data_IF_148681479408
#
_entry.id   IF_148681479408
#
_cell.length_a   1.000
_cell.length_b   1.000
_cell.length_c   1.000
_cell.angle_alpha   90.00
_cell.angle_beta   90.00
_cell.angle_gamma   90.00
#
_symmetry.space_group_name_H-M   'P 1'
#
loop_
_entity.id
_entity.type
_entity.pdbx_description
1 polymer ?
#
# COMPACT_ATOMS: atom_id res chain seq x y z
N UNK A 1 8.85 -9.49 45.41
CA UNK A 1 8.84 -8.01 45.01
C UNK A 1 10.13 -7.85 44.63
N UNK A 2 10.84 -7.95 43.50
CA UNK A 2 11.96 -7.65 43.52
C UNK A 2 12.10 -6.21 41.99
N UNK A 3 12.34 -5.71 42.26
CA UNK A 3 12.44 -4.34 41.46
C UNK A 3 13.55 -4.63 40.28
N UNK A 4 13.56 -4.67 39.14
CA UNK A 4 14.55 -4.51 38.23
C UNK A 4 14.75 -3.14 37.79
N UNK A 5 16.10 -2.93 37.85
CA UNK A 5 16.47 -1.29 37.39
C UNK A 5 16.21 -1.14 35.80
N UNK A 6 15.99 0.19 35.19
CA UNK A 6 15.54 0.62 34.22
C UNK A 6 16.91 1.02 33.46
N UNK A 7 17.17 0.20 32.14
CA UNK A 7 18.46 0.66 31.29
C UNK A 7 18.06 1.94 31.43
N UNK A 8 18.86 3.29 31.56
CA UNK A 8 18.77 4.46 30.73
C UNK A 8 19.68 4.06 29.52
N UNK A 9 19.27 4.10 28.28
CA UNK A 9 19.88 4.47 27.16
C UNK A 9 20.06 5.63 27.12
N UNK A 10 21.65 6.30 27.68
CA UNK A 10 22.58 6.91 27.14
C UNK A 10 22.75 7.12 24.83
N UNK A 11 22.15 8.45 24.78
CA UNK A 11 22.18 8.37 23.17
C UNK A 11 23.29 9.11 23.35
N UNK A 12 24.46 8.81 22.45
CA UNK A 12 25.91 9.65 21.95
C UNK A 12 25.28 10.58 21.01
N UNK A 13 25.53 11.39 21.02
CA UNK A 13 25.62 12.34 19.32
C UNK A 13 24.52 13.41 19.63
N UNK A 14 24.34 14.68 20.11
CA UNK A 14 23.83 15.77 20.15
C UNK A 14 25.07 16.47 19.71
N UNK A 15 24.92 17.31 18.60
CA UNK A 15 26.27 17.70 18.04
C UNK A 15 25.49 19.48 18.94
N UNK A 16 26.28 20.12 19.63
CA UNK A 16 26.20 21.26 20.81
C UNK A 16 26.71 22.74 19.27
N UNK A 17 25.25 23.18 18.83
CA UNK A 17 25.49 24.61 18.11
C UNK A 17 25.76 25.86 18.99
N UNK A 18 26.88 26.13 18.68
CA UNK A 18 27.17 27.29 19.73
C UNK A 18 26.20 28.67 18.42
N UNK A 19 25.74 29.30 19.13
CA UNK A 19 25.43 30.80 18.66
C UNK A 19 26.00 31.43 17.73
N UNK A 20 25.04 31.47 16.54
CA UNK A 20 26.12 32.54 15.72
C UNK A 20 24.78 33.23 15.20
N UNK A 21 24.64 34.92 14.64
CA UNK A 21 24.14 36.17 14.65
C UNK A 21 24.22 35.93 13.05
N UNK A 22 22.98 35.93 12.64
CA UNK A 22 22.96 35.59 10.77
C UNK A 22 23.51 33.78 10.77
N UNK A 23 22.77 32.45 11.88
CA UNK A 23 23.47 31.53 11.11
C UNK A 23 23.32 30.88 10.03
N UNK A 24 23.98 29.87 9.46
CA UNK A 24 23.23 28.84 8.60
C UNK A 24 23.50 27.83 9.77
N UNK A 25 22.68 26.80 10.14
CA UNK A 25 22.51 25.69 10.69
C UNK A 25 22.51 24.54 9.77
N UNK A 26 23.61 23.23 9.71
CA UNK A 26 23.31 22.37 8.67
C UNK A 26 23.06 20.88 9.70
N UNK A 27 21.72 20.65 9.32
CA UNK A 27 22.11 19.15 10.17
C UNK A 27 21.89 18.07 9.11
N UNK A 28 22.45 16.99 9.54
CA UNK A 28 22.36 15.59 8.56
C UNK A 28 22.12 14.84 9.74
N UNK A 29 20.91 13.81 9.81
CA UNK A 29 20.04 13.16 10.59
C UNK A 29 20.76 11.77 10.54
N UNK A 30 20.58 11.12 11.38
CA UNK A 30 21.71 9.68 11.05
C UNK A 30 20.30 9.00 10.19
N UNK A 31 20.73 7.76 9.42
CA UNK A 31 19.79 7.00 8.93
C UNK A 31 19.67 5.63 9.70
N UNK A 32 18.52 5.12 9.75
CA UNK A 32 18.12 3.98 10.32
C UNK A 32 17.97 2.97 9.69
N UNK A 33 18.07 1.51 9.86
CA UNK A 33 17.64 0.31 9.43
C UNK A 33 16.79 -0.21 9.60
N UNK A 34 15.64 0.37 10.46
CA UNK A 34 14.36 -0.03 11.02
C UNK A 34 13.26 -0.50 9.93
N UNK A 35 12.22 -1.18 10.22
CA UNK A 35 10.86 -1.97 9.15
C UNK A 35 10.35 -0.20 9.51
N UNK A 36 10.14 0.50 8.52
CA UNK A 36 9.08 0.81 8.58
C UNK A 36 7.60 0.97 8.63
N UNK A 37 6.75 1.42 9.29
CA UNK A 37 5.27 0.86 9.44
C UNK A 37 4.52 2.19 8.45
N UNK A 38 4.49 2.10 7.37
CA UNK A 38 4.19 3.53 6.38
C UNK A 38 2.72 2.67 5.46
N UNK A 39 1.64 3.64 5.42
CA UNK A 39 0.46 3.80 4.67
C UNK A 39 0.34 3.33 3.35
N UNK A 40 -0.03 2.17 3.15
CA UNK A 40 -0.16 1.65 1.11
C UNK A 40 1.13 0.79 0.97
N UNK A 41 2.11 0.70 2.15
CA UNK A 41 3.39 -0.14 1.77
C UNK A 41 3.36 -1.47 2.51
N UNK A 42 4.29 -2.13 2.32
CA UNK A 42 4.56 -3.52 3.23
C UNK A 42 3.62 -4.35 3.30
N UNK A 43 3.16 -5.45 4.47
CA UNK A 43 2.30 -6.31 4.69
C UNK A 43 1.12 -5.76 4.50
N UNK A 44 0.14 -7.03 3.80
CA UNK A 44 -1.18 -6.86 3.82
C UNK A 44 -1.85 -8.21 4.32
N UNK A 45 -2.63 -7.76 5.31
CA UNK A 45 -3.38 -8.76 6.04
C UNK A 45 -4.62 -9.13 5.41
N UNK A 46 -5.19 -10.50 5.46
CA UNK A 46 -5.88 -11.12 4.73
C UNK A 46 -7.11 -11.93 5.58
N UNK A 47 -8.12 -10.85 5.88
CA UNK A 47 -9.00 -10.77 7.30
C UNK A 47 -9.92 -12.04 6.78
N UNK A 48 -10.52 -12.56 5.14
CA UNK A 48 -11.63 -13.35 4.92
C UNK A 48 -10.97 -14.55 5.00
N UNK A 49 -9.77 -15.37 4.86
CA UNK A 49 -9.84 -16.67 4.72
C UNK A 49 -9.36 -17.44 6.47
N UNK A 50 -7.72 -16.98 6.44
CA UNK A 50 -7.69 -17.76 7.45
C UNK A 50 -6.96 -16.48 8.81
N UNK A 51 -7.43 -15.26 8.93
CA UNK A 51 -6.65 -14.32 9.56
C UNK A 51 -7.09 -14.82 11.12
N UNK A 52 -6.52 -15.27 11.57
CA UNK A 52 -6.05 -15.23 13.33
C UNK A 52 -4.49 -14.19 13.40
N UNK A 53 -4.79 -13.37 14.90
CA UNK A 53 -4.08 -12.76 15.17
C UNK A 53 -2.78 -13.49 15.23
N UNK A 54 -1.85 -13.05 14.81
CA UNK A 54 -0.27 -13.32 14.65
C UNK A 54 0.38 -12.55 15.50
N UNK A 55 1.47 -13.45 16.40
CA UNK A 55 2.51 -12.44 17.05
C UNK A 55 3.68 -12.35 16.39
N UNK A 56 4.26 -10.79 16.42
CA UNK A 56 5.60 -10.27 15.82
C UNK A 56 6.65 -11.38 15.39
N UNK A 57 6.88 -12.18 16.48
CA UNK A 57 7.86 -13.21 16.64
C UNK A 57 7.13 -14.16 15.06
N UNK A 58 6.17 -14.79 15.01
CA UNK A 58 5.31 -15.11 13.63
C UNK A 58 4.96 -14.51 12.55
N UNK A 59 5.10 -13.73 12.41
CA UNK A 59 4.72 -12.66 11.67
C UNK A 59 5.07 -11.13 11.30
N UNK A 60 5.49 -10.56 9.91
CA UNK A 60 5.94 -8.83 10.69
C UNK A 60 4.36 -8.17 10.81
N UNK A 61 4.72 -6.84 11.26
CA UNK A 61 3.44 -5.93 11.50
C UNK A 61 2.98 -5.67 10.33
N UNK A 62 1.44 -6.01 10.16
CA UNK A 62 0.41 -5.53 8.63
C UNK A 62 0.44 -4.52 8.68
N UNK A 63 0.59 -2.99 7.47
CA UNK A 63 0.02 -2.09 6.80
C UNK A 63 -0.92 -1.60 6.38
N UNK A 64 -1.20 -2.70 6.09
CA UNK A 64 -2.62 -2.47 4.74
C UNK A 64 -3.57 -3.96 5.25
N UNK A 65 -4.97 -3.30 5.68
CA UNK A 65 -5.96 -4.19 6.15
C UNK A 65 -6.54 -4.87 4.61
N UNK A 66 -6.58 -5.87 3.79
CA UNK A 66 -7.14 -6.39 2.53
C UNK A 66 -8.32 -7.50 2.74
N UNK A 67 -9.49 -6.43 2.07
CA UNK A 67 -10.34 -7.61 2.06
C UNK A 67 -10.80 -7.10 0.66
N UNK A 68 -11.55 -8.98 0.60
CA UNK A 68 -12.15 -9.15 -0.11
C UNK A 68 -13.81 -9.45 -0.11
N UNK A 69 -14.74 -8.70 -0.79
CA UNK A 69 -16.03 -7.99 -0.76
C UNK A 69 -16.78 -9.13 -1.52
N UNK A 70 -17.80 -9.84 -1.29
CA UNK A 70 -18.94 -9.93 -2.17
C UNK A 70 -19.75 -9.46 -2.53
N UNK A 71 -20.32 -9.55 -3.94
CA UNK A 71 -21.49 -8.49 -4.25
C UNK A 71 -23.07 -8.67 -3.59
N UNK A 72 -23.09 -10.39 -2.85
CA UNK A 72 -24.42 -10.44 -2.47
C UNK A 72 -23.87 -9.89 -1.06
N UNK A 73 -22.98 -9.27 -0.20
CA UNK A 73 -22.66 -8.86 1.06
C UNK A 73 -22.82 -7.39 0.49
N UNK A 74 -22.46 -6.83 -0.29
CA UNK A 74 -22.72 -5.40 -0.63
C UNK A 74 -23.76 -4.39 -1.40
N UNK A 75 -24.57 -5.57 -2.28
CA UNK A 75 -26.27 -4.97 -2.65
C UNK A 75 -26.87 -6.10 -1.96
N UNK A 76 -27.24 -6.70 -0.68
CA UNK A 76 -28.21 -7.51 -0.39
C UNK A 76 -29.56 -7.43 -0.92
N UNK A 77 -29.69 -5.80 -1.55
CA UNK A 77 -31.33 -6.05 -2.03
C UNK A 77 -30.98 -4.73 -3.07
N UNK A 78 -31.46 -4.95 -4.28
CA UNK A 78 -31.39 -4.39 -5.98
C UNK A 78 -31.79 -2.58 -4.54
N UNK A 79 -30.61 -1.85 -5.34
CA UNK A 79 -29.54 -0.74 -4.99
C UNK A 79 -29.84 -0.25 -3.36
N UNK A 80 -29.97 -1.16 -2.62
CA UNK A 80 -29.39 -1.19 -1.13
C UNK A 80 -27.92 -1.29 -0.72
N UNK A 81 -27.23 -0.19 -1.16
CA UNK A 81 -25.97 -0.94 -0.75
C UNK A 81 -25.12 -0.78 0.76
N UNK A 82 -24.98 -1.76 0.80
CA UNK A 82 -24.37 -2.19 2.66
C UNK A 82 -22.79 -1.27 2.65
N UNK A 83 -22.52 -0.61 3.31
CA UNK A 83 -21.66 0.59 3.26
C UNK A 83 -21.16 0.49 4.53
N UNK A 84 -21.66 -0.16 5.34
CA UNK A 84 -21.77 -0.18 6.69
C UNK A 84 -20.43 -1.66 6.49
N UNK A 85 -20.31 -2.46 5.83
CA UNK A 85 -19.11 -3.43 6.05
C UNK A 85 -17.98 -2.97 5.83
N UNK A 86 -17.69 -1.74 4.63
CA UNK A 86 -16.78 -0.99 4.36
C UNK A 86 -15.99 -0.04 5.33
N UNK A 87 -17.25 0.39 5.77
CA UNK A 87 -17.00 1.50 6.73
C UNK A 87 -16.48 0.92 7.76
N UNK A 88 -17.32 -0.48 8.52
CA UNK A 88 -16.51 -1.08 9.81
C UNK A 88 -14.77 -1.04 9.48
N UNK A 89 -14.91 -1.60 7.92
CA UNK A 89 -13.35 -2.31 8.20
C UNK A 89 -12.25 -0.74 8.12
N UNK A 90 -12.51 0.27 7.36
CA UNK A 90 -12.06 1.67 7.78
C UNK A 90 -11.68 1.90 8.85
N UNK A 91 -12.94 1.70 9.68
CA UNK A 91 -12.51 1.91 11.34
C UNK A 91 -11.76 1.00 12.29
N UNK A 92 -11.93 0.12 11.67
CA UNK A 92 -10.98 -1.06 12.44
C UNK A 92 -9.42 -0.84 11.81
N UNK A 93 -9.34 -0.64 11.22
CA UNK A 93 -7.97 -0.32 10.34
C UNK A 93 -7.23 1.01 10.68
N UNK A 94 -7.90 2.00 10.86
CA UNK A 94 -7.34 2.81 11.26
C UNK A 94 -7.48 3.09 12.79
N UNK A 95 -8.22 2.24 13.56
CA UNK A 95 -7.69 1.85 15.27
C UNK A 95 -6.96 1.30 15.36
N UNK A 96 -6.33 0.59 14.43
CA UNK A 96 -5.33 -0.51 14.70
C UNK A 96 -3.87 -0.12 15.37
N UNK A 97 -2.98 -0.44 15.57
CA UNK A 97 -1.57 -0.39 16.42
C UNK A 97 -0.69 -1.40 15.02
N UNK A 98 0.11 -0.80 14.63
CA UNK A 98 -0.22 0.73 13.85
C UNK A 98 -1.32 0.91 13.30
N UNK A 99 -1.39 2.08 12.64
CA UNK A 99 -2.24 2.33 12.18
C UNK A 99 -2.48 1.75 10.45
N UNK A 100 -3.29 1.12 10.10
CA UNK A 100 -3.79 0.62 8.65
C UNK A 100 -4.11 1.37 7.48
N UNK A 101 -3.69 1.24 6.39
CA UNK A 101 -4.99 1.33 5.32
C UNK A 101 -5.48 0.37 5.07
N UNK A 102 -6.39 0.50 4.18
CA UNK A 102 -7.48 -0.65 3.60
C UNK A 102 -7.05 -0.37 2.44
N UNK A 103 -7.38 -1.90 1.93
CA UNK A 103 -7.33 -2.24 0.04
C UNK A 103 -8.75 -3.42 -0.18
N UNK A 104 -8.86 -3.25 -1.17
CA UNK A 104 -10.41 -4.29 -1.43
C UNK A 104 -10.43 -4.64 -2.89
N UNK A 105 -11.00 -5.78 -2.64
CA UNK A 105 -11.52 -6.38 -4.18
C UNK A 105 -13.08 -6.60 -3.71
N UNK A 106 -13.88 -6.24 -5.39
CA UNK A 106 -15.41 -7.24 -4.95
C UNK A 106 -15.50 -8.14 -6.39
N UNK A 107 -15.72 -9.28 -5.61
CA UNK A 107 -15.81 -10.66 -5.87
C UNK A 107 -17.08 -10.96 -6.40
N UNK A 108 -17.01 -11.73 -7.12
CA UNK A 108 -19.10 -12.86 -8.08
C UNK A 108 -18.53 -13.79 -7.89
N UNK A 109 -17.42 -14.27 -7.91
CA UNK A 109 -16.87 -16.23 -7.74
C UNK A 109 -15.96 -16.12 -6.40
N UNK A 110 -16.47 -17.42 -5.71
CA UNK A 110 -15.08 -17.70 -4.58
C UNK A 110 -15.31 -19.33 -5.10
N UNK A 111 -14.46 -20.37 -4.19
CA UNK A 111 -14.70 -21.43 -4.09
C UNK A 111 -15.62 -22.08 -4.50
N UNK A 112 -15.75 -23.13 -5.47
CA UNK A 112 -16.36 -23.77 -6.73
C UNK A 112 -17.74 -24.17 -5.62
N UNK A 113 -17.65 -24.34 -4.24
CA UNK A 113 -18.84 -25.12 -3.68
C UNK A 113 -18.84 -24.65 -2.47
N UNK A 114 -18.73 -23.02 -2.25
CA UNK A 114 -18.89 -21.73 -1.23
C UNK A 114 -20.16 -21.41 -1.40
N UNK A 115 -20.58 -21.62 -2.85
CA UNK A 115 -22.41 -20.80 -2.99
C UNK A 115 -22.04 -19.67 -3.83
N UNK A 116 -22.95 -18.79 -4.63
CA UNK A 116 -23.10 -17.81 -4.91
C UNK A 116 -22.89 -16.67 -4.62
N UNK A 117 -22.16 -16.06 -4.97
CA UNK A 117 -21.06 -14.29 -4.50
C UNK A 117 -22.33 -13.23 -4.89
N UNK A 118 -22.92 -13.65 -6.12
CA UNK A 118 -23.70 -12.38 -6.37
C UNK A 118 -25.13 -12.41 -6.31
N UNK A 119 -26.16 -11.21 -5.87
CA UNK A 119 -26.91 -11.33 -4.80
C UNK A 119 -28.30 -12.11 -5.21
N UNK A 120 -29.06 -13.05 -4.72
CA UNK A 120 -29.96 -13.67 -4.69
C UNK A 120 -31.21 -12.93 -6.02
N UNK A 121 -31.28 -11.54 -5.41
CA UNK A 121 -32.50 -10.90 -6.37
C UNK A 121 -31.89 -10.13 -7.98
N UNK A 122 -30.57 -10.69 -7.98
CA UNK A 122 -30.17 -10.67 -9.37
C UNK A 122 -30.12 -11.86 -10.13
N UNK A 123 -30.14 -13.41 -9.35
CA UNK A 123 -30.06 -14.06 -10.08
C UNK A 123 -32.06 -14.21 -10.49
N UNK A 124 -32.52 -13.67 -9.49
CA UNK A 124 -34.12 -14.10 -9.43
C UNK A 124 -35.01 -12.83 -10.90
N UNK A 125 -33.88 -11.53 -11.19
CA UNK A 125 -33.98 -11.07 -12.44
C UNK A 125 -33.91 -11.82 -13.70
N UNK A 126 -33.28 -13.17 -13.64
CA UNK A 126 -33.35 -13.44 -14.97
C UNK A 126 -32.07 -13.70 -15.67
N UNK A 127 -30.83 -12.99 -15.04
CA UNK A 127 -29.86 -12.83 -15.63
C UNK A 127 -28.97 -13.75 -16.17
N UNK A 128 -28.39 -14.04 -17.27
CA UNK A 128 -27.74 -15.52 -18.02
C UNK A 128 -26.60 -15.47 -16.99
N UNK A 129 -26.82 -16.89 -16.94
CA UNK A 129 -25.40 -17.90 -16.05
C UNK A 129 -25.91 -19.17 -16.32
N UNK A 130 -25.43 -20.04 -15.39
CA UNK A 130 -25.03 -20.97 -15.65
C UNK A 130 -25.01 -21.59 -13.70
N UNK A 131 -25.95 -22.74 -13.60
CA UNK A 131 -25.77 -23.51 -11.84
C UNK A 131 -24.93 -24.45 -11.95
N UNK A 132 -23.52 -24.42 -11.10
CA UNK A 132 -22.47 -25.31 -11.34
C UNK A 132 -22.64 -26.00 -9.78
N UNK A 133 -21.77 -27.09 -9.85
CA UNK A 133 -21.22 -27.96 -8.61
C UNK A 133 -22.93 -28.25 -8.29
N UNK A 134 -23.93 -28.89 -8.64
CA UNK A 134 -25.27 -29.49 -8.15
C UNK A 134 -25.89 -28.04 -7.98
N UNK A 135 -26.43 -27.06 -8.67
CA UNK A 135 -26.59 -26.13 -7.88
C UNK A 135 -26.72 -25.08 -6.78
N UNK A 136 -25.33 -25.47 -6.30
CA UNK A 136 -24.50 -24.55 -5.16
C UNK A 136 -24.25 -23.29 -6.03
N UNK A 137 -23.68 -23.38 -7.09
CA UNK A 137 -22.76 -22.02 -6.99
C UNK A 137 -23.30 -21.90 -8.63
N UNK A 138 -24.19 -20.12 -8.52
CA UNK A 138 -24.34 -19.56 -9.86
C UNK A 138 -23.53 -18.57 -10.60
N UNK A 139 -22.76 -19.15 -11.51
CA UNK A 139 -21.77 -18.09 -12.42
C UNK A 139 -22.16 -17.57 -13.83
N UNK A 140 -22.39 -16.02 -13.07
CA UNK A 140 -22.77 -15.16 -14.25
C UNK A 140 -22.20 -15.53 -15.61
N UNK A 141 -22.65 -15.29 -16.74
CA UNK A 141 -22.33 -14.70 -18.13
C UNK A 141 -21.83 -13.15 -17.97
N UNK A 142 -20.47 -13.20 -17.69
CA UNK A 142 -20.09 -11.80 -18.21
C UNK A 142 -20.17 -10.97 -19.66
N UNK A 143 -21.04 -12.17 -20.71
CA UNK A 143 -21.39 -11.52 -21.60
C UNK A 143 -23.05 -10.87 -21.12
N UNK A 144 -23.77 -11.04 -20.12
CA UNK A 144 -25.19 -10.30 -20.13
C UNK A 144 -25.07 -8.99 -19.83
N UNK A 145 -25.87 -7.92 -21.18
CA UNK A 145 -26.01 -6.45 -20.86
C UNK A 145 -26.55 -6.13 -19.48
N UNK A 146 -27.63 -7.00 -19.10
CA UNK A 146 -28.51 -6.80 -17.62
C UNK A 146 -27.41 -7.15 -16.54
N UNK A 147 -26.55 -8.37 -16.20
CA UNK A 147 -25.18 -8.03 -15.47
C UNK A 147 -24.54 -6.81 -15.21
N UNK A 148 -23.55 -6.86 -16.49
CA UNK A 148 -22.78 -4.92 -16.32
C UNK A 148 -23.06 -3.98 -16.85
N UNK A 149 -24.62 -3.56 -16.61
CA UNK A 149 -25.78 -2.81 -16.27
C UNK A 149 -25.61 -2.80 -14.82
N UNK A 150 -25.92 -3.50 -13.84
CA UNK A 150 -26.10 -3.44 -12.57
C UNK A 150 -24.46 -3.56 -11.91
N UNK A 151 -23.85 -4.27 -12.12
CA UNK A 151 -22.25 -3.89 -11.93
C UNK A 151 -21.89 -2.60 -12.13
N UNK A 152 -22.39 -1.83 -13.26
CA UNK A 152 -22.13 -0.49 -13.06
C UNK A 152 -22.15 0.56 -11.92
N UNK A 153 -23.46 -0.29 -11.84
CA UNK A 153 -24.20 0.70 -10.49
C UNK A 153 -23.91 0.62 -9.57
N UNK A 154 -23.40 -0.76 -8.87
CA UNK A 154 -22.53 -1.03 -8.13
C UNK A 154 -21.56 -0.56 -7.72
N UNK A 155 -20.67 -0.33 -8.48
CA UNK A 155 -19.45 0.41 -8.72
C UNK A 155 -19.64 2.00 -8.38
N UNK A 156 -20.14 2.77 -9.75
CA UNK A 156 -20.65 3.83 -9.26
C UNK A 156 -21.25 4.52 -7.79
N UNK A 157 -22.11 3.76 -6.96
CA UNK A 157 -22.42 3.98 -5.63
C UNK A 157 -21.31 3.60 -4.59
N UNK A 158 -20.42 2.63 -5.01
CA UNK A 158 -19.05 2.53 -4.30
C UNK A 158 -17.51 3.48 -4.52
N UNK A 159 -17.63 3.92 -5.82
CA UNK A 159 -16.92 5.10 -6.27
C UNK A 159 -17.64 6.50 -5.56
N UNK A 160 -19.00 6.57 -5.35
CA UNK A 160 -18.95 8.01 -4.62
C UNK A 160 -18.96 8.11 -3.33
N UNK A 161 -18.69 6.73 -2.68
CA UNK A 161 -18.72 6.83 -1.64
C UNK A 161 -17.24 7.04 -1.02
N UNK A 162 -16.07 6.25 -1.64
CA UNK A 162 -14.86 5.50 -1.09
C UNK A 162 -14.16 6.46 -1.83
N UNK A 163 -14.11 7.36 -3.10
CA UNK A 163 -13.47 7.25 -3.92
C UNK A 163 -12.53 8.95 -3.68
N UNK A 164 -11.19 8.47 -3.37
CA UNK A 164 -10.22 9.21 -2.78
C UNK A 164 -10.13 8.99 -1.07
N UNK A 165 -10.70 8.26 -0.32
CA UNK A 165 -10.68 8.11 1.12
C UNK A 165 -9.16 7.99 1.13
N UNK A 166 -8.87 8.70 2.45
CA UNK A 166 -7.52 8.52 2.83
C UNK A 166 -6.83 7.24 3.42
N UNK A 167 -7.92 6.66 3.62
CA UNK A 167 -7.75 5.33 4.77
C UNK A 167 -7.72 4.15 2.78
N UNK A 168 -8.14 4.57 2.03
CA UNK A 168 -8.07 3.37 0.90
C UNK A 168 -6.56 3.74 0.40
N UNK A 169 -6.42 2.57 0.92
CA UNK A 169 -4.99 2.24 -0.48
C UNK A 169 -4.98 2.16 -1.59
N UNK A 170 -5.49 1.14 -2.23
CA UNK A 170 -6.02 0.43 -3.41
C UNK A 170 -7.02 0.35 -3.18
N UNK A 171 -7.56 -0.31 -4.72
CA UNK A 171 -9.02 -1.32 -5.02
C UNK A 171 -8.44 -2.10 -6.37
N UNK A 172 -8.57 -3.51 -6.06
CA UNK A 172 -8.36 -4.35 -7.14
C UNK A 172 -9.21 -4.72 -8.31
N UNK A 173 -8.92 -4.50 -9.79
CA UNK A 173 -9.92 -4.51 -10.76
C UNK A 173 -10.38 -5.91 -10.78
N UNK A 174 -11.04 -6.16 -10.04
CA UNK A 174 -11.68 -7.77 -9.54
C UNK A 174 -13.05 -8.21 -10.13
N UNK A 175 -13.76 -9.19 -9.50
CA UNK A 175 -15.06 -9.02 -9.94
C UNK A 175 -15.09 -10.21 -11.23
N UNK A 176 -14.93 -10.40 -12.23
CA UNK A 176 -14.61 -11.51 -13.28
C UNK A 176 -13.58 -12.80 -12.64
N UNK A 177 -14.15 -13.42 -12.92
CA UNK A 177 -13.61 -14.94 -12.73
C UNK A 177 -13.52 -15.55 -11.30
N UNK A 178 -12.41 -16.64 -11.17
CA UNK A 178 -12.12 -17.02 -10.02
C UNK A 178 -11.95 -16.20 -9.22
N UNK A 179 -11.97 -15.91 -7.63
CA UNK A 179 -11.49 -14.88 -6.89
C UNK A 179 -11.30 -13.86 -6.84
N UNK A 180 -12.18 -13.31 -8.41
CA UNK A 180 -12.04 -11.93 -9.08
C UNK A 180 -10.46 -11.37 -9.87
N UNK A 181 -10.11 -13.13 -9.81
CA UNK A 181 -8.55 -12.51 -10.63
C UNK A 181 -8.29 -13.07 -12.20
N UNK A 182 -9.04 -12.89 -12.68
CA UNK A 182 -9.45 -12.55 -14.43
C UNK A 182 -8.78 -13.93 -14.90
N UNK A 183 -9.51 -15.49 -14.50
CA UNK A 183 -9.41 -16.54 -14.52
C UNK A 183 -10.44 -17.68 -14.44
N UNK A 184 -10.78 -18.80 -14.74
CA UNK A 184 -11.85 -19.66 -14.60
C UNK A 184 -11.18 -21.16 -13.75
N UNK A 185 -9.87 -21.25 -13.33
CA UNK A 185 -9.03 -22.15 -12.96
C UNK A 185 -9.62 -23.23 -12.24
N UNK A 186 -10.58 -22.80 -11.13
CA UNK A 186 -11.53 -23.46 -10.10
C UNK A 186 -12.50 -24.09 -10.49
N UNK A 187 -13.33 -23.50 -11.67
CA UNK A 187 -14.19 -24.31 -12.47
C UNK A 187 -13.97 -25.02 -13.60
N UNK A 188 -14.96 -25.95 -13.61
CA UNK A 188 -15.15 -27.26 -14.86
C UNK A 188 -15.36 -25.87 -15.82
N UNK A 189 -15.10 -26.59 -17.22
CA UNK A 189 -15.26 -26.12 -18.60
C UNK A 189 -13.93 -25.12 -19.40
N UNK A 190 -14.33 -24.34 -20.20
CA UNK A 190 -13.83 -23.38 -20.79
C UNK A 190 -12.94 -22.36 -20.04
N UNK A 191 -12.02 -21.95 -20.55
CA UNK A 191 -11.29 -20.86 -19.44
C UNK A 191 -11.75 -19.64 -19.89
N UNK A 192 -11.35 -18.58 -19.51
CA UNK A 192 -12.33 -17.29 -19.44
C UNK A 192 -12.05 -16.62 -21.10
N UNK A 193 -10.46 -17.00 -21.21
CA UNK A 193 -9.94 -16.36 -22.90
C UNK A 193 -11.08 -17.29 -23.83
N UNK A 194 -11.44 -18.19 -23.53
CA UNK A 194 -12.22 -18.95 -24.64
C UNK A 194 -13.91 -18.76 -24.07
N UNK A 195 -14.18 -18.27 -23.52
CA UNK A 195 -15.56 -17.81 -22.93
C UNK A 195 -16.00 -16.45 -23.48
N UNK A 196 -15.32 -15.55 -23.28
CA UNK A 196 -15.40 -14.23 -23.47
C UNK A 196 -14.59 -13.43 -24.65
N UNK A 197 -15.02 -12.46 -25.72
CA UNK A 197 -13.55 -11.57 -26.18
C UNK A 197 -13.03 -10.46 -25.21
N UNK A 198 -12.17 -9.84 -25.83
CA UNK A 198 -11.77 -8.95 -25.03
C UNK A 198 -13.01 -7.60 -24.94
N UNK A 199 -13.69 -7.37 -26.07
CA UNK A 199 -14.46 -6.48 -26.13
C UNK A 199 -15.94 -6.37 -25.61
N UNK A 200 -15.80 -7.66 -24.90
CA UNK A 200 -16.97 -8.28 -23.64
C UNK A 200 -16.42 -8.06 -22.38
N UNK A 201 -15.16 -8.21 -22.17
CA UNK A 201 -14.41 -7.90 -20.53
C UNK A 201 -14.33 -6.70 -20.90
N UNK A 202 -13.71 -5.50 -21.66
CA UNK A 202 -13.48 -4.65 -21.56
C UNK A 202 -14.15 -3.25 -20.43
N UNK A 203 -15.05 -4.04 -20.43
CA UNK A 203 -16.74 -2.92 -20.08
C UNK A 203 -16.36 -3.06 -18.59
N UNK A 204 -15.44 -4.00 -18.00
CA UNK A 204 -15.60 -4.63 -16.49
C UNK A 204 -14.32 -3.48 -15.91
N UNK A 205 -13.47 -3.65 -16.96
CA UNK A 205 -11.96 -2.79 -16.40
C UNK A 205 -12.59 -1.19 -16.49
N UNK A 206 -13.29 -0.90 -17.64
CA UNK A 206 -13.26 0.94 -17.49
C UNK A 206 -14.87 1.23 -16.36
N UNK A 207 -15.38 0.60 -15.92
CA UNK A 207 -16.43 0.64 -15.24
C UNK A 207 -15.46 0.67 -13.21
N UNK A 208 -14.79 -0.07 -13.19
CA UNK A 208 -13.75 -0.01 -12.32
C UNK A 208 -12.82 1.35 -12.40
N UNK A 209 -12.33 1.18 -13.33
CA UNK A 209 -11.90 2.57 -13.48
C UNK A 209 -12.28 3.79 -13.88
N UNK A 210 -13.72 3.77 -14.02
CA UNK A 210 -13.83 5.19 -13.64
C UNK A 210 -15.08 5.85 -12.24
N UNK A 211 -14.95 4.47 -11.64
CA UNK A 211 -15.72 4.67 -10.17
C UNK A 211 -14.93 4.94 -9.04
N UNK A 212 -13.36 4.46 -9.74
CA UNK A 212 -11.98 5.43 -8.40
C UNK A 212 -11.08 6.06 -8.97
N UNK A 213 -11.35 7.39 -10.02
CA UNK A 213 -10.43 8.67 -10.49
C UNK A 213 -9.23 8.92 -9.66
N UNK A 214 -9.60 8.97 -8.18
CA UNK A 214 -8.24 9.44 -7.38
C UNK A 214 -7.93 8.17 -6.55
N UNK A 215 -8.48 6.79 -6.49
CA UNK A 215 -7.89 6.00 -5.89
C UNK A 215 -7.33 5.12 -6.39
N UNK A 216 -5.83 4.65 -6.40
CA UNK A 216 -5.48 3.29 -7.17
C UNK A 216 -5.83 2.42 -7.36
N UNK A 217 -5.78 2.00 -8.55
CA UNK A 217 -6.83 0.52 -8.98
C UNK A 217 -5.31 -0.71 -9.48
N UNK A 218 -5.79 -1.64 -9.03
CA UNK A 218 -4.94 -2.66 -9.54
C UNK A 218 -5.36 -3.94 -10.49
N UNK A 219 -4.41 -3.96 -11.60
CA UNK A 219 -5.02 -4.69 -12.56
C UNK A 219 -4.38 -6.30 -12.01
N UNK A 220 -4.98 -7.83 -12.35
CA UNK A 220 -4.64 -8.82 -12.43
C UNK A 220 -3.86 -9.28 -13.31
N UNK A 221 -2.50 -9.90 -12.77
CA UNK A 221 -1.68 -10.33 -14.38
C UNK A 221 -2.49 -11.00 -15.18
N UNK A 222 -3.44 -12.30 -14.76
CA UNK A 222 -3.75 -13.37 -14.84
C UNK A 222 -4.40 -13.64 -16.48
N UNK A 223 -5.49 -12.59 -16.89
CA UNK A 223 -5.94 -11.98 -18.39
C UNK A 223 -4.68 -11.13 -19.34
N UNK A 224 -4.13 -11.43 -20.03
CA UNK A 224 -3.25 -11.13 -20.75
C UNK A 224 -3.74 -9.76 -21.60
N UNK A 225 -4.64 -9.65 -21.78
CA UNK A 225 -5.06 -8.95 -22.87
C UNK A 225 -6.46 -7.56 -22.20
N UNK A 226 -6.45 -8.18 -20.88
CA UNK A 226 -7.13 -6.94 -19.78
C UNK A 226 -5.98 -6.47 -18.86
N UNK A 227 -5.16 -6.77 -18.97
CA UNK A 227 -3.92 -6.69 -17.74
C UNK A 227 -3.33 -5.43 -18.99
N UNK A 228 -3.18 -5.76 -20.10
CA UNK A 228 -2.30 -4.84 -20.87
C UNK A 228 -3.16 -3.73 -21.09
N UNK A 229 -4.37 -3.83 -21.59
CA UNK A 229 -6.12 -2.46 -21.18
C UNK A 229 -5.93 -1.82 -20.36
N UNK A 230 -5.61 -2.55 -19.01
CA UNK A 230 -5.95 -1.28 -17.64
C UNK A 230 -4.25 -1.11 -17.28
N UNK A 231 -3.65 -1.32 -17.71
CA UNK A 231 -2.02 -0.51 -16.86
C UNK A 231 -2.11 0.39 -17.98
N UNK A 232 -2.61 0.09 -19.35
CA UNK A 232 -2.28 1.49 -20.29
C UNK A 232 -3.31 2.06 -19.88
N UNK A 233 -4.19 2.00 -19.03
CA UNK A 233 -5.30 3.45 -19.22
C UNK A 233 -4.50 3.98 -17.20
N UNK A 234 -3.70 3.53 -16.77
CA UNK A 234 -2.85 4.21 -15.59
C UNK A 234 -3.31 3.12 -14.33
N UNK A 235 -3.45 1.89 -14.89
CA UNK A 235 -3.90 1.15 -13.51
C UNK A 235 -2.10 0.61 -13.32
N UNK A 236 -2.21 0.58 -11.55
CA UNK A 236 -1.43 -0.41 -11.10
C UNK A 236 -1.43 -1.79 -11.82
N UNK A 237 -0.78 -3.05 -11.05
CA UNK A 237 -1.02 -4.67 -11.32
C UNK A 237 -0.86 -5.27 -10.10
N UNK A 238 -1.20 -5.98 -9.88
CA UNK A 238 -1.37 -7.68 -9.18
C UNK A 238 -1.26 -8.52 -9.96
N UNK A 239 -0.31 -9.61 -8.83
CA UNK A 239 0.01 -10.88 -9.70
C UNK A 239 -0.42 -11.68 -7.73
N UNK A 240 -0.99 -12.88 -8.04
CA UNK A 240 -1.51 -13.66 -6.56
C UNK A 240 -1.13 -14.87 -6.04
N UNK A 241 0.05 -15.49 -7.26
CA UNK A 241 0.79 -16.31 -6.94
C UNK A 241 2.49 -16.48 -7.03
N UNK A 242 2.81 -15.14 -6.47
CA UNK A 242 4.13 -15.13 -5.84
C UNK A 242 4.89 -15.96 -5.34
N UNK A 243 6.38 -16.77 -6.14
CA UNK A 243 7.00 -17.51 -5.59
C UNK A 243 6.66 -19.22 -6.08
N UNK A 244 5.49 -19.01 -6.73
CA UNK A 244 5.40 -20.32 -7.65
C UNK A 244 6.35 -20.56 -8.56
N UNK A 245 7.80 -21.49 -8.02
CA UNK A 245 8.72 -21.98 -8.62
C UNK A 245 8.31 -23.52 -9.64
N UNK A 246 7.23 -24.12 -8.41
CA UNK A 246 6.90 -25.43 -9.05
C UNK A 246 6.15 -26.01 -7.90
N UNK A 247 5.21 -25.33 -7.83
CA UNK A 247 4.02 -25.48 -6.60
C UNK A 247 2.71 -26.14 -7.25
N UNK A 248 2.60 -26.01 -8.46
CA UNK A 248 1.33 -26.82 -9.02
C UNK A 248 2.23 -27.45 -10.35
N UNK A 249 3.27 -27.35 -10.55
CA UNK A 249 4.12 -28.41 -11.85
C UNK A 249 5.33 -28.19 -11.90
N UNK A 250 5.99 -29.54 -12.14
CA UNK A 250 7.74 -29.28 -12.00
C UNK A 250 8.35 -28.75 -13.93
N UNK A 251 7.34 -29.12 -14.77
CA UNK A 251 7.48 -28.32 -15.70
C UNK A 251 7.45 -26.43 -16.47
N UNK A 252 6.53 -26.56 -15.70
CA UNK A 252 5.80 -25.00 -15.67
C UNK A 252 5.21 -24.27 -14.55
N UNK A 253 5.79 -22.94 -14.79
CA UNK A 253 4.95 -21.89 -13.38
C UNK A 253 5.00 -20.55 -13.51
N UNK A 254 4.22 -20.26 -12.55
CA UNK A 254 4.18 -18.48 -12.58
C UNK A 254 5.84 -18.03 -12.86
N UNK A 255 6.41 -18.30 -12.18
CA UNK A 255 7.60 -17.28 -11.82
C UNK A 255 8.98 -17.67 -13.16
N UNK A 256 8.84 -18.67 -13.44
CA UNK A 256 9.41 -19.11 -14.96
C UNK A 256 9.01 -19.00 -15.84
N UNK A 257 7.75 -19.28 -16.33
CA UNK A 257 6.93 -19.01 -17.28
C UNK A 257 5.92 -18.17 -17.43
N UNK A 258 5.07 -17.76 -16.59
CA UNK A 258 3.43 -17.42 -16.93
C UNK A 258 3.85 -15.48 -16.87
N UNK A 259 4.46 -15.31 -15.12
CA UNK A 259 5.15 -13.79 -15.31
C UNK A 259 5.84 -13.45 -16.23
N UNK A 260 7.19 -13.83 -16.59
CA UNK A 260 8.13 -13.29 -17.21
C UNK A 260 7.30 -12.82 -19.20
N UNK A 261 6.90 -13.96 -19.31
CA UNK A 261 6.29 -13.90 -20.86
C UNK A 261 5.14 -13.01 -20.53
N UNK A 262 4.15 -12.51 -19.60
CA UNK A 262 3.12 -11.48 -19.57
C UNK A 262 3.40 -10.47 -19.42
N UNK A 263 4.82 -10.04 -18.78
CA UNK A 263 5.57 -8.68 -18.63
C UNK A 263 6.63 -8.41 -19.70
N UNK A 264 6.78 -9.45 -20.85
CA UNK A 264 7.21 -9.04 -21.87
C UNK A 264 6.61 -9.06 -23.08
N UNK A 265 4.91 -9.41 -22.76
CA UNK A 265 4.14 -8.57 -23.71
C UNK A 265 3.95 -7.31 -23.58
N UNK A 266 3.69 -7.20 -22.12
CA UNK A 266 3.23 -5.72 -22.05
C UNK A 266 4.27 -4.43 -22.21
N UNK A 267 5.56 -5.12 -22.13
CA UNK A 267 6.55 -4.30 -22.50
C UNK A 267 6.46 -4.01 -23.85
N UNK A 268 6.40 -5.10 -24.74
CA UNK A 268 6.27 -4.47 -25.89
C UNK A 268 4.65 -3.64 -26.34
N UNK A 269 3.77 -3.59 -25.57
CA UNK A 269 2.76 -3.32 -26.93
C UNK A 269 2.00 -1.90 -25.76
N UNK A 270 2.37 -2.20 -24.47
CA UNK A 270 1.89 -1.16 -23.35
C UNK A 270 2.77 0.19 -23.69
N UNK A 271 2.45 1.31 -23.78
CA UNK A 271 3.27 2.24 -24.11
C UNK A 271 4.14 2.66 -22.50
N UNK A 272 5.12 2.83 -22.40
CA UNK A 272 5.75 3.39 -21.07
C UNK A 272 5.37 1.97 -19.67
N UNK A 273 5.14 0.65 -20.12
CA UNK A 273 5.10 -0.06 -19.17
C UNK A 273 6.43 0.11 -18.07
N UNK A 274 7.57 -0.13 -18.40
CA UNK A 274 8.52 0.06 -17.31
C UNK A 274 8.39 1.38 -16.52
N UNK A 275 7.32 2.17 -16.61
CA UNK A 275 7.71 3.41 -15.71
C UNK A 275 6.22 3.66 -14.59
N UNK A 276 5.44 2.54 -15.03
CA UNK A 276 3.73 2.63 -14.93
C UNK A 276 4.13 2.67 -13.61
N UNK A 277 4.78 1.52 -12.62
CA UNK A 277 5.16 2.05 -11.46
C UNK A 277 4.97 3.28 -10.57
N UNK A 278 5.85 3.73 -11.32
CA UNK A 278 5.90 5.60 -10.89
C UNK A 278 4.42 6.01 -10.65
N UNK A 279 3.35 5.54 -11.33
CA UNK A 279 1.75 6.21 -11.46
C UNK A 279 0.89 5.44 -10.58
N UNK A 280 1.23 4.11 -10.31
CA UNK A 280 0.50 3.23 -9.74
C UNK A 280 0.89 1.91 -9.26
N UNK A 281 0.76 1.53 -7.81
CA UNK A 281 1.18 0.32 -7.52
C UNK A 281 1.45 -0.93 -7.88
N UNK A 282 2.36 -2.11 -7.66
CA UNK A 282 2.60 -3.06 -7.98
C UNK A 282 2.79 -3.81 -6.25
N UNK A 283 1.73 -4.70 -6.21
CA UNK A 283 1.46 -6.05 -5.10
C UNK A 283 1.39 -7.23 -5.26
N UNK A 284 1.82 -7.94 -4.56
CA UNK A 284 2.12 -9.33 -4.46
C UNK A 284 0.77 -10.04 -3.53
N UNK A 285 0.64 -11.02 -4.20
CA UNK A 285 -0.10 -12.26 -3.00
C UNK A 285 0.72 -13.87 -3.17
N UNK A 286 1.28 -14.16 -2.17
CA UNK A 286 2.08 -15.46 -1.89
C UNK A 286 1.12 -16.80 -2.69
N UNK A 287 1.87 -17.93 -3.81
CA UNK A 287 1.35 -18.76 -4.12
C UNK A 287 1.46 -19.96 -2.78
N UNK A 288 0.54 -20.34 -2.40
CA UNK A 288 -0.08 -21.41 -1.25
C UNK A 288 0.45 -20.40 0.11
N UNK A 289 1.16 -20.97 0.79
CA UNK A 289 1.40 -20.47 2.29
C UNK A 289 2.51 -20.48 2.57
N UNK A 290 3.26 -19.44 3.34
CA UNK A 290 4.73 -19.69 3.23
C UNK A 290 5.11 -20.96 4.54
N UNK A 291 4.10 -21.11 5.22
CA UNK A 291 4.41 -22.68 6.49
C UNK A 291 4.56 -23.70 5.70
N UNK A 292 4.19 -24.42 4.45
CA UNK A 292 4.02 -24.82 3.66
C UNK A 292 5.31 -25.06 2.73
N UNK A 293 5.90 -23.75 2.30
CA UNK A 293 6.88 -23.49 1.48
C UNK A 293 8.34 -24.66 1.72
N UNK A 294 8.77 -24.46 2.88
CA UNK A 294 9.79 -25.76 3.57
C UNK A 294 9.56 -27.23 3.30
N UNK A 295 8.17 -27.46 3.51
CA UNK A 295 8.14 -29.23 3.45
C UNK A 295 7.44 -29.63 2.61
N UNK A 296 5.94 -28.70 2.06
CA UNK A 296 5.07 -29.49 0.84
C UNK A 296 6.06 -29.45 -0.05
N UNK A 297 6.51 -27.57 -0.51
CA UNK A 297 6.61 -27.40 -1.61
C UNK A 297 7.86 -27.87 -1.81
N UNK A 298 8.72 -27.97 -0.40
CA UNK A 298 10.75 -28.24 -0.44
C UNK A 298 11.45 -27.07 -1.07
N UNK A 299 10.66 -26.00 -0.92
CA UNK A 299 11.60 -24.48 -1.66
C UNK A 299 12.79 -24.28 -1.48
N UNK A 300 14.08 -24.24 -1.54
CA UNK A 300 14.90 -24.00 -1.33
C UNK A 300 15.36 -22.40 -0.61
N UNK A 301 16.90 -22.04 -0.17
CA UNK A 301 16.63 -20.75 0.59
C UNK A 301 17.08 -19.39 -1.06
N UNK A 302 17.32 -20.18 -1.74
CA UNK A 302 18.02 -19.46 -2.77
C UNK A 302 16.34 -19.43 -3.52
N UNK A 303 15.14 -20.10 -4.09
CA UNK A 303 14.34 -19.79 -4.68
C UNK A 303 13.20 -18.70 -3.65
N UNK A 304 13.51 -18.93 -2.15
CA UNK A 304 12.44 -18.24 -0.88
C UNK A 304 13.32 -16.71 -1.43
N UNK A 305 14.47 -16.63 -1.52
CA UNK A 305 15.08 -15.42 -2.27
C UNK A 305 14.97 -14.78 -2.83
N UNK A 306 15.02 -14.99 -4.15
CA UNK A 306 15.01 -15.23 -5.38
C UNK A 306 13.08 -14.41 -5.53
N UNK A 307 12.23 -14.81 -4.60
CA UNK A 307 10.82 -14.78 -4.82
C UNK A 307 10.86 -13.02 -4.56
N UNK A 308 11.20 -12.56 -3.47
CA UNK A 308 11.54 -11.34 -2.32
C UNK A 308 12.31 -10.90 -3.57
N UNK A 309 13.34 -10.93 -4.19
CA UNK A 309 14.51 -10.06 -5.16
C UNK A 309 13.52 -9.67 -6.29
N UNK A 310 12.48 -11.10 -6.91
CA UNK A 310 12.01 -10.29 -7.86
C UNK A 310 10.57 -9.74 -7.93
N UNK A 311 10.30 -9.47 -6.24
CA UNK A 311 9.09 -8.52 -6.13
C UNK A 311 9.78 -7.26 -5.98
N UNK A 312 10.51 -7.01 -5.54
CA UNK A 312 11.60 -5.34 -5.27
C UNK A 312 12.05 -4.85 -6.72
N UNK A 313 12.47 -6.12 -7.67
CA UNK A 313 12.81 -5.45 -9.34
C UNK A 313 11.16 -5.29 -9.64
N UNK A 314 10.42 -5.85 -9.12
CA UNK A 314 9.35 -5.18 -9.69
C UNK A 314 8.57 -4.55 -9.38
N UNK A 315 9.17 -3.45 -7.90
CA UNK A 315 8.74 -2.09 -7.47
C UNK A 315 7.52 -2.56 -6.89
N UNK A 316 7.66 -3.89 -6.05
CA UNK A 316 6.43 -4.30 -4.93
C UNK A 316 6.43 -2.89 -3.97
N UNK A 317 5.14 -2.73 -3.95
CA UNK A 317 4.63 -1.53 -2.46
C UNK A 317 4.39 -2.21 -1.75
N UNK A 318 3.13 -3.55 -1.85
CA UNK A 318 2.63 -3.96 -0.93
C UNK A 318 2.94 -5.79 -1.41
N UNK A 319 2.83 -6.51 -0.06
CA UNK A 319 2.79 -8.04 -0.01
C UNK A 319 1.79 -8.76 0.67
N UNK A 320 0.96 -9.63 0.11
CA UNK A 320 0.37 -10.03 0.44
C UNK A 320 0.57 -11.92 1.38
N UNK A 321 0.88 -11.83 2.44
CA UNK A 321 1.51 -13.09 3.01
C UNK A 321 0.31 -14.21 3.61
N UNK A 322 -0.80 -14.09 3.47
CA UNK A 322 -1.74 -14.52 3.33
C UNK A 322 -2.51 -14.87 4.98
N UNK A 323 -1.60 -14.14 5.82
CA UNK A 323 -1.65 -13.63 7.36
C UNK A 323 -1.40 -15.13 7.81
N UNK A 324 -0.43 -15.65 7.40
CA UNK A 324 0.26 -16.80 7.99
C UNK A 324 1.34 -16.67 8.47
N UNK A 325 1.95 -17.54 9.52
CA UNK A 325 3.01 -18.00 10.17
C UNK A 325 4.36 -17.86 8.86
N UNK A 326 5.42 -16.89 9.23
CA UNK A 326 6.71 -16.99 8.44
C UNK A 326 7.62 -18.16 9.06
N UNK A 327 7.91 -18.81 8.24
CA UNK A 327 8.83 -19.90 8.82
C UNK A 327 10.02 -19.23 9.39
N UNK A 328 10.65 -19.53 10.56
CA UNK A 328 11.85 -18.37 11.20
C UNK A 328 13.25 -18.74 10.09
N UNK A 329 13.51 -19.47 9.35
CA UNK A 329 14.52 -19.24 8.63
C UNK A 329 14.12 -18.25 7.22
N UNK A 330 12.99 -18.01 6.72
CA UNK A 330 12.41 -17.18 6.16
C UNK A 330 12.33 -15.90 6.43
N UNK A 331 12.23 -15.22 7.56
CA UNK A 331 12.02 -14.09 8.55
C UNK A 331 12.99 -13.29 8.13
N UNK A 332 14.32 -13.23 7.88
CA UNK A 332 15.11 -12.55 7.22
C UNK A 332 15.32 -11.94 6.03
N UNK A 333 14.74 -13.13 5.10
CA UNK A 333 14.42 -12.57 3.86
C UNK A 333 13.60 -11.65 3.82
N UNK A 334 12.50 -11.83 4.15
CA UNK A 334 11.24 -11.13 4.34
C UNK A 334 11.06 -9.71 5.03
N UNK A 335 11.99 -9.46 6.10
CA UNK A 335 11.82 -8.04 6.83
C UNK A 335 13.13 -7.94 5.96
N UNK A 336 14.41 -7.92 5.46
CA UNK A 336 15.33 -7.42 4.12
C UNK A 336 14.26 -6.94 3.00
N UNK A 337 13.22 -7.40 2.61
CA UNK A 337 12.31 -7.13 1.48
C UNK A 337 11.82 -6.06 1.96
N UNK A 338 10.81 -6.27 3.11
CA UNK A 338 10.16 -5.06 3.73
C UNK A 338 10.86 -3.58 3.80
N UNK A 339 12.41 -3.59 4.43
CA UNK A 339 12.89 -2.63 4.39
C UNK A 339 13.39 -1.55 2.62
N UNK A 340 12.94 -2.08 2.01
CA UNK A 340 13.12 -1.56 0.70
C UNK A 340 12.17 -1.45 -0.21
N UNK A 341 10.59 -2.18 0.28
CA UNK A 341 9.27 -2.40 0.11
C UNK A 341 8.55 -0.78 -0.19
N UNK A 342 8.11 -0.56 -1.42
CA UNK A 342 7.32 0.59 -1.17
C UNK A 342 8.06 1.57 -1.49
N UNK A 343 8.08 2.33 -0.16
CA UNK A 343 8.61 3.79 -0.14
C UNK A 343 9.69 4.21 1.15
N UNK A 344 10.67 4.74 1.34
CA UNK A 344 11.57 5.08 1.85
C UNK A 344 12.11 6.20 2.09
N UNK A 345 11.43 7.37 2.90
CA UNK A 345 11.86 8.30 2.54
C UNK A 345 13.03 8.91 3.34
N UNK A 346 14.13 9.09 3.26
CA UNK A 346 15.05 9.73 3.89
C UNK A 346 16.05 11.08 3.62
N UNK A 347 15.98 11.82 4.78
CA UNK A 347 16.42 13.35 5.09
C UNK A 347 17.95 12.88 4.94
N UNK A 348 18.92 13.80 3.88
CA UNK A 348 20.36 13.71 3.80
C UNK A 348 20.90 15.05 4.28
N UNK A 349 20.41 15.90 4.60
CA UNK A 349 20.63 17.17 4.66
C UNK A 349 19.30 17.93 5.10
N UNK A 350 19.46 18.95 6.30
CA UNK A 350 18.46 20.26 6.21
C UNK A 350 19.41 21.03 6.48
N UNK A 351 19.37 22.38 5.84
CA UNK A 351 19.70 23.25 5.74
C UNK A 351 19.00 24.80 6.38
N UNK A 352 19.42 25.17 7.73
CA UNK A 352 18.33 26.48 8.22
C UNK A 352 19.12 27.71 7.97
N UNK A 353 19.18 28.54 7.44
CA UNK A 353 19.54 29.85 7.27
C UNK A 353 18.43 31.35 7.47
N UNK A 354 18.89 31.92 8.59
CA UNK A 354 18.27 33.15 9.20
C UNK A 354 18.93 33.81 10.32
N UNK A 355 18.26 35.17 10.75
CA UNK A 355 18.42 34.92 11.66
C UNK A 355 17.29 34.20 13.12
N UNK A 356 17.87 33.87 14.50
CA UNK A 356 16.53 32.97 14.94
C UNK A 356 16.58 34.03 16.21
N UNK A 357 15.24 34.99 15.61
CA UNK A 357 15.06 35.88 16.45
C UNK A 357 13.20 36.23 16.12
N UNK A 358 12.43 36.69 17.01
CA UNK A 358 10.72 37.00 16.36
C UNK A 358 10.60 37.30 15.37
N UNK A 359 9.73 37.60 14.60
CA UNK A 359 9.61 37.94 13.58
C UNK A 359 10.35 38.14 12.20
N UNK A 360 12.01 36.82 12.93
CA UNK A 360 12.52 37.02 11.40
C UNK A 360 12.09 35.83 10.46
N UNK A 361 12.55 35.70 9.13
CA UNK A 361 11.89 34.41 8.16
C UNK A 361 13.35 33.60 7.90
N UNK A 362 13.03 32.29 8.79
CA UNK A 362 13.91 31.50 8.48
C UNK A 362 13.97 30.47 7.07
N UNK A 363 14.93 30.28 6.24
CA UNK A 363 14.78 29.23 5.11
C UNK A 363 15.24 28.06 5.37
N UNK A 364 14.41 27.10 4.93
CA UNK A 364 14.54 25.95 5.15
C UNK A 364 14.63 24.69 4.27
N UNK A 365 16.42 24.32 3.82
CA UNK A 365 16.38 23.29 2.69
C UNK A 365 16.58 22.30 2.97
N UNK A 366 15.86 21.37 2.32
CA UNK A 366 16.02 19.94 2.41
C UNK A 366 16.29 19.37 1.25
N UNK A 367 17.30 18.33 1.38
CA UNK A 367 17.83 17.25 0.57
C UNK A 367 17.40 16.06 0.67
N UNK A 368 16.91 15.33 0.07
CA UNK A 368 16.04 13.87 0.50
C UNK A 368 16.44 12.82 -0.66
N UNK A 369 15.88 11.61 -0.35
CA UNK A 369 16.04 10.32 -1.27
C UNK A 369 14.74 9.59 -0.74
N UNK A 370 14.65 8.79 -1.90
CA UNK A 370 13.60 7.74 -1.61
C UNK A 370 14.57 6.12 -1.68
N UNK A 371 14.93 5.90 -0.52
CA UNK A 371 15.59 4.36 -0.37
C UNK A 371 14.51 3.00 -0.56
N UNK A 372 13.16 3.46 -1.06
CA UNK A 372 12.74 2.21 -0.96
C UNK A 372 12.56 1.65 -2.67
N UNK A 373 11.84 1.06 -3.14
CA UNK A 373 11.80 0.51 -4.53
C UNK A 373 10.55 0.88 -5.39
N UNK A 374 9.93 1.67 -4.76
CA UNK A 374 8.36 2.25 -5.46
C UNK A 374 8.41 3.99 -4.89
N UNK A 375 7.34 4.76 -5.22
CA UNK A 375 7.17 6.01 -4.82
C UNK A 375 6.10 5.90 -3.96
N UNK A 376 5.52 6.89 -3.41
CA UNK A 376 4.36 7.29 -2.25
C UNK A 376 3.46 7.77 -3.62
N UNK A 377 1.81 7.10 -3.28
CA UNK A 377 0.99 7.09 -4.37
C UNK A 377 0.27 8.21 -3.91
N UNK A 378 0.36 8.79 -2.95
CA UNK A 378 -0.18 9.88 -2.20
C UNK A 378 0.47 10.76 -1.57
N UNK A 379 0.45 11.74 -1.43
CA UNK A 379 0.95 13.09 -0.84
C UNK A 379 0.57 13.42 0.45
N UNK A 380 1.60 13.53 1.45
CA UNK A 380 1.56 14.08 2.90
C UNK A 380 2.38 15.30 3.12
N UNK A 381 1.59 16.13 3.28
CA UNK A 381 1.71 17.37 3.05
C UNK A 381 3.63 17.43 4.36
N UNK A 382 4.46 18.04 4.27
CA UNK A 382 5.80 17.57 5.15
C UNK A 382 5.56 19.10 6.10
N UNK A 383 5.89 18.79 7.02
CA UNK A 383 5.45 19.92 8.27
C UNK A 383 6.31 20.13 9.21
N UNK A 384 6.68 21.55 9.46
CA UNK A 384 8.30 21.68 10.30
C UNK A 384 7.61 22.56 11.61
N UNK A 385 8.21 22.21 13.03
CA UNK A 385 7.13 23.04 13.88
C UNK A 385 8.81 23.51 14.64
N UNK A 386 8.92 24.87 15.45
CA UNK A 386 9.36 24.98 16.61
C UNK A 386 8.65 24.63 17.86
N UNK A 387 9.41 23.77 18.79
CA UNK A 387 8.39 23.30 19.96
C UNK A 387 9.29 23.50 21.15
N UNK A 388 9.09 23.69 21.88
CA UNK A 388 9.73 24.49 23.15
C UNK A 388 9.71 23.16 24.28
N UNK A 389 9.72 23.32 25.64
CA UNK A 389 10.42 22.22 26.61
C UNK A 389 8.77 21.82 27.15
N UNK A 390 7.94 22.77 26.95
CA UNK A 390 6.76 22.57 27.76
C UNK A 390 5.39 22.02 26.46
N UNK A 391 6.36 21.76 25.35
CA UNK A 391 5.34 21.47 24.56
C UNK A 391 4.31 22.59 23.43
N UNK A 392 4.92 23.54 24.00
CA UNK A 392 4.02 24.47 23.19
C UNK A 392 5.17 25.09 22.17
N UNK A 393 4.13 25.27 20.81
CA UNK A 393 4.66 25.11 19.40
C UNK A 393 4.77 26.81 19.41
N UNK A 394 5.94 27.21 19.01
CA UNK A 394 6.16 28.50 18.98
C UNK A 394 6.38 29.04 17.19
N UNK A 395 6.38 27.98 16.55
CA UNK A 395 5.91 28.39 15.44
C UNK A 395 6.02 27.00 14.31
N UNK A 396 5.16 27.40 13.32
CA UNK A 396 4.78 25.83 12.27
C UNK A 396 4.88 26.39 10.79
N UNK A 397 5.37 25.66 10.31
CA UNK A 397 5.58 25.61 8.79
C UNK A 397 4.68 24.68 8.38
N UNK A 398 3.62 24.60 7.32
CA UNK A 398 3.16 23.39 6.36
C UNK A 398 3.30 23.95 5.22
N UNK A 399 4.52 22.69 4.43
CA UNK A 399 4.66 23.10 2.87
C UNK A 399 3.62 22.28 2.01
N UNK A 400 4.26 22.90 0.71
CA UNK A 400 3.96 22.49 -0.47
C UNK A 400 3.99 21.44 -1.51
N UNK A 401 5.28 20.93 -0.73
CA UNK A 401 6.06 19.67 -1.80
C UNK A 401 5.30 18.21 -1.72
N UNK A 402 5.23 18.06 -3.15
CA UNK A 402 4.91 16.90 -3.70
C UNK A 402 5.48 15.32 -3.28
N UNK A 403 5.48 14.92 -2.44
CA UNK A 403 6.45 13.65 -2.20
C UNK A 403 5.67 12.12 -2.98
N UNK A 404 4.97 12.50 -4.01
CA UNK A 404 4.72 11.45 -4.61
C UNK A 404 5.79 11.36 -6.21
N UNK A 405 6.22 12.84 -6.68
CA UNK A 405 7.41 12.57 -6.89
C UNK A 405 8.76 12.71 -6.89
N UNK A 406 9.03 12.08 -5.43
CA UNK A 406 9.61 11.18 -4.74
C UNK A 406 10.43 9.92 -5.14
N UNK A 407 10.84 10.06 -6.98
CA UNK A 407 10.85 8.72 -6.86
C UNK A 407 12.10 8.01 -6.82
N UNK A 408 12.44 6.50 -6.43
CA UNK A 408 13.27 5.83 -6.13
C UNK A 408 14.60 6.05 -7.08
N UNK A 409 15.89 5.90 -6.54
CA UNK A 409 17.35 6.40 -7.42
C UNK A 409 17.54 7.98 -7.61
N UNK A 410 16.14 8.93 -7.74
CA UNK A 410 16.63 10.68 -8.21
C UNK A 410 16.41 11.05 -6.31
N UNK A 411 17.20 12.17 -6.47
CA UNK A 411 17.29 13.05 -5.27
C UNK A 411 15.95 14.44 -5.46
N UNK A 412 15.47 14.55 -4.37
CA UNK A 412 14.53 15.57 -3.89
C UNK A 412 15.06 16.58 -3.11
N UNK A 413 14.25 17.85 -3.78
CA UNK A 413 14.74 19.21 -3.01
C UNK A 413 13.76 19.95 -2.56
N UNK A 414 13.79 20.15 -0.89
CA UNK A 414 12.28 21.20 -0.63
C UNK A 414 13.31 22.55 -0.32
N UNK A 415 12.71 23.35 -0.58
CA UNK A 415 12.61 25.03 -0.63
C UNK A 415 11.85 25.50 0.16
N UNK A 416 12.02 25.94 1.60
CA UNK A 416 10.39 26.44 2.08
C UNK A 416 10.86 27.96 3.24
N UNK A 417 10.25 28.68 3.53
CA UNK A 417 10.24 29.30 4.10
C UNK A 417 9.11 29.87 5.64
N UNK A 418 9.93 29.98 6.96
CA UNK A 418 9.37 29.74 8.22
C UNK A 418 9.62 31.25 8.95
N UNK A 419 8.66 32.21 8.60
CA UNK A 419 8.69 33.00 9.53
C UNK A 419 8.15 33.23 11.01
N UNK A 420 8.71 33.45 11.58
CA UNK A 420 9.20 33.26 13.23
C UNK A 420 7.94 33.87 13.53
N UNK A 421 6.62 34.17 14.44
CA UNK A 421 5.53 34.96 14.82
C UNK A 421 6.58 36.29 15.88
N UNK A 422 6.20 37.24 15.36
CA UNK A 422 6.97 38.84 16.49
C UNK A 422 6.47 38.50 17.79
N UNK A 423 6.00 37.59 17.95
CA UNK A 423 5.21 37.98 19.80
C UNK A 423 5.99 36.35 20.23
N UNK A 424 6.78 35.47 19.76
CA UNK A 424 7.43 34.07 19.84
C UNK A 424 8.39 34.41 21.00
N UNK A 425 8.02 33.99 21.73
CA UNK A 425 9.06 33.67 22.98
C UNK A 425 10.25 33.83 23.07
N UNK A 426 11.50 34.09 23.31
CA UNK A 426 12.86 34.01 23.50
C UNK A 426 13.36 32.97 24.55
N UNK A 427 13.56 31.68 23.86
CA UNK A 427 13.10 30.64 24.50
C UNK A 427 14.04 29.80 23.84
N UNK A 428 13.96 28.50 24.37
CA UNK A 428 15.17 27.00 23.92
C UNK A 428 14.18 26.35 22.66
N UNK A 429 13.97 25.68 21.76
CA UNK A 429 12.93 25.38 20.79
C UNK A 429 13.91 23.79 20.20
N UNK A 430 13.05 22.73 20.56
CA UNK A 430 13.28 22.14 19.17
C UNK A 430 12.24 22.11 18.07
N UNK A 431 13.34 21.96 16.62
CA UNK A 431 13.28 22.04 14.64
C UNK A 431 12.86 20.44 15.28
N UNK A 432 11.22 20.40 14.83
CA UNK A 432 10.70 19.11 14.46
C UNK A 432 10.54 18.94 13.33
N UNK A 433 10.21 17.92 12.56
CA UNK A 433 9.16 17.59 11.47
C UNK A 433 8.51 16.36 11.10
N UNK A 434 7.60 16.38 10.67
CA UNK A 434 6.32 15.51 10.11
C UNK A 434 5.64 15.39 8.63
N UNK A 435 5.61 14.43 8.03
CA UNK A 435 4.56 14.05 7.21
C UNK A 435 3.51 14.20 8.09
N UNK A 436 2.05 15.02 7.48
CA UNK A 436 1.54 15.14 8.12
C UNK A 436 -0.10 14.70 7.30
N UNK A 437 -0.97 13.75 8.08
CA UNK A 437 -2.25 13.31 7.75
C UNK A 437 -3.35 14.23 7.76
N UNK A 438 -4.25 13.94 7.08
CA UNK A 438 -5.71 14.88 7.09
C UNK A 438 -6.33 14.94 8.50
N UNK A 439 -5.99 13.85 9.31
CA UNK A 439 -6.51 13.77 10.70
C UNK A 439 -5.48 15.03 11.76
N UNK A 440 -4.77 15.92 10.90
CA UNK A 440 -3.83 16.33 11.36
C UNK A 440 -2.75 15.45 12.63
N UNK A 441 -2.25 14.44 12.21
CA UNK A 441 -0.97 13.42 13.08
C UNK A 441 -0.48 13.48 12.19
N UNK A 442 1.20 13.10 12.29
CA UNK A 442 1.94 12.50 11.51
C UNK A 442 1.47 11.12 10.85
N UNK A 443 2.04 11.23 9.76
CA UNK A 443 1.47 10.17 9.15
C UNK A 443 2.19 9.03 8.63
N UNK A 444 4.26 9.38 8.54
CA UNK A 444 5.02 8.89 8.02
C UNK A 444 6.02 8.70 9.02
N UNK A 445 6.75 7.06 9.02
CA UNK A 445 7.94 6.77 9.41
C UNK A 445 9.13 7.14 8.37
N UNK A 446 10.02 8.15 8.94
CA UNK A 446 11.00 8.01 7.73
C UNK A 446 12.52 7.37 8.10
N UNK A 447 13.27 6.71 7.18
CA UNK A 447 14.18 6.10 7.57
C UNK A 447 15.91 7.48 8.01
N UNK A 448 15.48 8.00 9.35
CA UNK A 448 16.39 8.84 10.00
C UNK A 448 15.63 8.42 11.40
N UNK A 449 16.67 8.68 12.43
CA UNK A 449 16.76 8.87 13.71
C UNK A 449 15.98 9.84 13.95
N UNK A 450 16.11 10.02 15.26
CA UNK A 450 15.22 11.27 16.21
C UNK A 450 13.82 11.36 15.88
N UNK A 451 12.98 9.94 15.72
CA UNK A 451 11.59 9.56 15.85
C UNK A 451 11.45 9.75 17.73
N UNK A 452 10.17 10.50 18.02
CA UNK A 452 9.87 11.01 18.90
C UNK A 452 8.47 10.17 19.20
N UNK A 453 7.95 9.83 20.43
CA UNK A 453 6.43 9.18 20.78
C UNK A 453 5.53 9.89 20.26
N UNK A 454 5.53 11.31 19.82
CA UNK A 454 4.48 12.08 19.06
C UNK A 454 4.10 11.72 17.43
N UNK A 455 5.43 11.14 17.08
CA UNK A 455 5.49 10.81 16.03
C UNK A 455 6.27 11.87 14.88
N UNK A 456 6.90 12.98 15.59
CA UNK A 456 7.74 13.73 14.99
C UNK A 456 8.79 13.39 15.19
N UNK A 457 10.01 13.91 14.06
CA UNK A 457 11.25 13.72 14.68
C UNK A 457 12.17 15.04 14.68
N UNK A 458 12.56 14.89 16.19
CA UNK A 458 13.59 15.75 16.43
C UNK A 458 14.95 16.43 15.91
N UNK A 459 15.39 17.37 15.18
CA UNK A 459 16.39 17.14 14.61
C UNK A 459 17.32 18.44 14.94
N UNK A 460 17.05 18.88 15.61
CA UNK A 460 17.82 19.82 16.34
C UNK A 460 17.34 21.41 17.71
N UNK A 461 18.38 21.56 18.17
CA UNK A 461 18.24 22.28 19.51
C UNK A 461 18.15 24.20 19.01
N UNK A 462 17.28 24.69 19.03
CA UNK A 462 17.90 26.42 18.47
C UNK A 462 17.13 27.26 19.73
N UNK A 463 17.93 28.01 19.67
CA UNK A 463 17.61 29.55 20.79
C UNK A 463 17.04 30.85 19.78
N UNK A 464 15.98 31.24 20.34
CA UNK A 464 15.79 31.87 19.70
C UNK A 464 15.63 32.96 20.92
N UNK A 465 16.84 34.01 20.29
CA UNK A 465 17.32 35.01 21.36
C UNK A 465 16.03 36.50 20.96
#
# INVERSE_FOLDING_TARGET
MKMHPGRILLYPGLLWAQGALAGILTIHPEPVDDLLHNPGVGIEEFHNSWGHPLSLAEHPVSTVDYFRFYWSELEPREGEYNFALIDRAIDQAQHATPKQSIALRVMTLDEPFSGSKIPEWLINKGIRGEWVNNHQTFVPDYSDPQFLARATRLFQALGAHYDGNPALSHVDIGMIGSWGEWHMSNLPGPTLEQRYSSEQLKPYVDLQMAAFPRTPKLMLINNLPMFEYAVGKGAGWRADCLGDWHHFSQSWSHMRNAYPERLASARADVANFDSSWQRAPVSFEVCGKLSEWPGQQQYTMEEVKATFDWALAQHASTINLKSDPVPPQYRPIVDNALRKMGYRIVLDQLTLKGAMKPGATLTLNGDWHNDGVAPAYRNWPLTYRLVNEEGQVGAMLVTRNDMTRWIPGSKATTRDSMTLPGRMARDHYYLELAFIGQDKQPALQLGIAGLEESGWYRLAEIDIQ
#
